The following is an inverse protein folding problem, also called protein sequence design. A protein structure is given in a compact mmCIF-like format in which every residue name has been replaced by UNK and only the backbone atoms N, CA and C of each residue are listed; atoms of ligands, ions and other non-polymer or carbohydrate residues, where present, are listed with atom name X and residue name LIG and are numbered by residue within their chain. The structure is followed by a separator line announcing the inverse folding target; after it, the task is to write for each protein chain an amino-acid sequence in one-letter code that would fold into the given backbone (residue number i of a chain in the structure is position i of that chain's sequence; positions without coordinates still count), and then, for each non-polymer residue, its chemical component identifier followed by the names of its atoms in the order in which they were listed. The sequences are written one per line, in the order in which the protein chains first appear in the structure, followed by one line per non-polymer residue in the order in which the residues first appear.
data_IF_424687173024
#
_entry.id   IF_424687173024
#
_cell.length_a   1.000
_cell.length_b   1.000
_cell.length_c   1.000
_cell.angle_alpha   90.00
_cell.angle_beta   90.00
_cell.angle_gamma   90.00
#
_symmetry.space_group_name_H-M   'P 1'
#
loop_
_entity.id
_entity.type
_entity.pdbx_description
1 polymer ?
#
# COMPACT_ATOMS: atom_id res chain seq x y z
N UNK A 1 4.58 -18.48 -31.51
CA UNK A 1 6.00 -18.83 -31.39
C UNK A 1 6.47 -17.93 -30.14
N UNK A 2 6.44 -18.41 -29.18
CA UNK A 2 6.85 -17.80 -27.33
C UNK A 2 8.34 -17.48 -27.55
N UNK A 3 8.50 -16.78 -27.40
CA UNK A 3 10.33 -16.64 -26.94
C UNK A 3 10.25 -16.95 -25.87
N UNK A 4 11.36 -17.41 -25.30
CA UNK A 4 11.52 -17.80 -23.52
C UNK A 4 12.15 -16.36 -23.69
N UNK A 5 11.87 -15.13 -22.89
CA UNK A 5 12.43 -14.08 -22.20
C UNK A 5 13.21 -15.13 -20.97
N UNK A 6 14.54 -14.19 -20.94
CA UNK A 6 15.57 -14.50 -19.81
C UNK A 6 15.44 -13.54 -19.01
N UNK A 7 15.55 -14.05 -17.55
CA UNK A 7 15.53 -12.90 -16.62
C UNK A 7 15.77 -11.65 -16.42
N UNK A 8 17.73 -11.19 -17.11
CA UNK A 8 17.97 -9.80 -17.49
C UNK A 8 17.34 -9.18 -18.69
N UNK A 9 16.06 -10.20 -19.33
CA UNK A 9 15.69 -10.10 -20.33
C UNK A 9 14.57 -8.41 -19.77
N UNK A 10 13.85 -9.46 -18.70
CA UNK A 10 12.41 -9.27 -18.58
C UNK A 10 12.94 -7.90 -17.43
N UNK A 11 13.97 -7.95 -16.26
CA UNK A 11 14.35 -6.65 -15.57
C UNK A 11 14.35 -5.21 -16.47
N UNK A 12 15.19 -5.26 -17.82
CA UNK A 12 15.18 -4.43 -18.69
C UNK A 12 13.90 -4.17 -19.79
N UNK A 13 12.80 -4.85 -19.39
CA UNK A 13 11.89 -4.98 -19.96
C UNK A 13 10.37 -4.47 -19.83
N UNK A 14 10.48 -4.53 -18.54
CA UNK A 14 9.07 -3.94 -17.63
C UNK A 14 9.37 -2.48 -17.03
N UNK A 15 9.01 -2.05 -18.05
CA UNK A 15 8.91 -0.33 -17.79
C UNK A 15 8.06 0.29 -16.70
N UNK A 16 7.99 0.41 -15.19
CA UNK A 16 7.10 0.98 -13.91
C UNK A 16 6.13 1.76 -14.60
N UNK A 17 6.06 2.41 -15.54
CA UNK A 17 4.95 3.48 -16.13
C UNK A 17 3.74 2.41 -16.68
N UNK A 18 4.45 1.33 -17.45
CA UNK A 18 3.12 0.15 -17.86
C UNK A 18 3.28 -0.95 -17.87
N UNK A 19 3.72 -1.05 -16.67
CA UNK A 19 3.95 -2.41 -16.32
C UNK A 19 2.74 -3.73 -15.83
N UNK A 20 1.07 -2.94 -16.30
CA UNK A 20 0.06 -3.69 -16.21
C UNK A 20 -0.14 -4.08 -17.61
N UNK A 21 -0.05 -2.95 -18.51
CA UNK A 21 -0.46 -2.86 -20.09
C UNK A 21 0.66 -3.79 -20.71
N UNK A 22 1.83 -4.36 -19.86
CA UNK A 22 2.50 -5.28 -20.09
C UNK A 22 1.41 -6.52 -20.78
N UNK A 23 1.45 -6.76 -18.97
CA UNK A 23 0.72 -7.82 -18.29
C UNK A 23 -0.56 -8.06 -18.65
N UNK A 24 -1.50 -7.13 -19.01
CA UNK A 24 -2.27 -7.57 -19.51
C UNK A 24 -2.63 -8.03 -20.78
N UNK A 25 -1.19 -7.84 -21.52
CA UNK A 25 -1.10 -8.24 -22.54
C UNK A 25 -1.02 -10.18 -22.79
N UNK A 26 0.07 -9.89 -22.05
CA UNK A 26 0.34 -11.47 -21.34
C UNK A 26 -0.61 -12.43 -20.74
N UNK A 27 -1.09 -11.58 -19.85
CA UNK A 27 -2.50 -12.59 -18.90
C UNK A 27 -3.54 -12.04 -18.77
N UNK A 28 -4.12 -11.32 -20.21
CA UNK A 28 -5.37 -10.76 -19.42
C UNK A 28 -6.34 -11.39 -18.34
N UNK A 29 -6.36 -12.62 -18.45
CA UNK A 29 -7.50 -13.41 -17.49
C UNK A 29 -7.10 -13.15 -15.54
N UNK A 30 -5.71 -12.76 -15.72
CA UNK A 30 -5.02 -12.78 -14.24
C UNK A 30 -5.95 -11.73 -13.42
N UNK A 31 -6.66 -12.31 -11.78
CA UNK A 31 -7.61 -11.42 -11.18
C UNK A 31 -6.70 -10.68 -10.46
N UNK A 32 -7.12 -9.06 -10.29
CA UNK A 32 -6.57 -8.42 -10.03
C UNK A 32 -5.97 -8.63 -8.38
N UNK A 33 -6.88 -9.48 -7.39
CA UNK A 33 -6.33 -9.41 -6.10
C UNK A 33 -5.41 -10.73 -5.63
N UNK A 34 -4.53 -11.30 -7.36
CA UNK A 34 -4.02 -12.35 -7.36
C UNK A 34 -2.88 -11.68 -8.01
N UNK A 35 -2.73 -10.33 -8.17
CA UNK A 35 -1.30 -9.85 -8.72
C UNK A 35 -0.56 -9.02 -7.38
N UNK A 36 0.84 -9.22 -7.30
CA UNK A 36 1.77 -7.55 -6.60
C UNK A 36 1.83 -6.64 -7.15
N UNK A 37 1.58 -5.42 -6.22
CA UNK A 37 0.94 -4.18 -6.35
C UNK A 37 1.27 -3.53 -5.59
N UNK A 38 2.37 -2.74 -6.34
CA UNK A 38 2.57 -1.83 -5.52
C UNK A 38 1.88 -0.48 -4.94
N UNK A 39 1.52 0.41 -3.77
CA UNK A 39 1.26 0.87 -3.44
C UNK A 39 1.18 1.77 -2.29
N UNK A 40 1.35 3.16 -2.26
CA UNK A 40 1.59 4.32 -1.16
C UNK A 40 0.71 4.74 -0.25
N UNK A 41 0.85 4.55 1.33
CA UNK A 41 0.61 5.29 2.40
C UNK A 41 0.48 6.45 2.23
N UNK A 42 -1.16 7.36 2.80
CA UNK A 42 -1.37 8.36 2.46
C UNK A 42 -0.40 9.42 1.25
N UNK A 43 -0.77 8.45 -0.20
CA UNK A 43 -0.45 9.07 -1.12
C UNK A 43 -0.31 10.58 -1.35
N UNK A 44 -0.77 11.39 -0.69
CA UNK A 44 -0.89 12.92 -1.32
C UNK A 44 -0.47 13.80 -0.13
N UNK A 45 0.31 12.93 1.30
CA UNK A 45 1.24 13.42 2.32
C UNK A 45 2.77 13.61 1.74
N UNK A 46 2.48 14.72 0.64
CA UNK A 46 3.88 15.33 0.16
C UNK A 46 5.00 15.68 0.76
N UNK A 47 6.43 16.08 1.06
CA UNK A 47 7.09 16.74 1.48
C UNK A 47 7.01 18.10 1.12
N UNK A 48 7.35 19.35 1.41
CA UNK A 48 6.86 20.69 1.22
C UNK A 48 5.41 20.84 0.79
N UNK A 49 4.60 20.22 1.17
CA UNK A 49 2.95 19.69 1.36
C UNK A 49 2.76 19.75 2.67
N UNK A 50 3.09 19.14 3.82
CA UNK A 50 3.02 18.71 4.61
C UNK A 50 4.24 19.16 5.89
N UNK A 51 3.59 19.64 7.23
CA UNK A 51 4.46 18.96 8.46
C UNK A 51 5.44 17.93 8.23
N UNK A 52 6.76 17.65 8.66
CA UNK A 52 7.62 16.66 9.07
C UNK A 52 7.23 14.80 9.28
N UNK A 53 5.93 15.56 10.56
CA UNK A 53 5.54 14.43 11.23
C UNK A 53 4.59 13.31 10.40
N UNK A 54 4.20 14.24 9.23
CA UNK A 54 3.00 13.91 8.53
C UNK A 54 3.36 13.56 7.21
N UNK A 55 4.61 14.15 6.95
CA UNK A 55 5.23 13.40 5.69
C UNK A 55 5.31 12.34 5.16
N UNK A 56 4.77 11.20 4.33
CA UNK A 56 4.93 10.06 3.76
C UNK A 56 5.78 9.85 2.48
N UNK A 57 5.17 10.79 1.79
CA UNK A 57 5.92 11.09 0.39
C UNK A 57 6.61 11.89 0.05
N UNK A 58 7.49 11.45 -1.29
CA UNK A 58 8.12 13.01 -1.51
C UNK A 58 7.78 12.81 -3.03
N UNK A 59 7.14 12.14 -3.81
CA UNK A 59 6.82 12.04 -5.49
C UNK A 59 5.28 12.83 -5.59
N UNK A 60 4.95 13.28 -6.27
CA UNK A 60 4.09 13.68 -6.74
C UNK A 60 2.86 12.44 -7.07
N UNK A 61 1.64 12.96 -7.49
CA UNK A 61 0.87 11.71 -7.85
C UNK A 61 1.45 10.64 -9.15
N UNK A 62 2.02 11.63 -10.23
CA UNK A 62 1.94 11.65 -11.64
C UNK A 62 3.73 10.80 -11.38
N UNK A 63 3.97 11.31 -10.39
CA UNK A 63 5.68 10.30 -10.28
C UNK A 63 5.60 9.20 -9.53
N UNK A 64 4.86 8.99 -8.34
CA UNK A 64 4.34 7.99 -8.41
C UNK A 64 3.55 6.78 -9.22
N UNK A 65 2.78 7.12 -10.01
CA UNK A 65 2.34 6.15 -10.97
C UNK A 65 3.14 5.84 -11.94
N UNK A 66 4.31 7.08 -12.50
CA UNK A 66 5.33 6.65 -13.32
C UNK A 66 6.48 6.05 -12.59
N UNK A 67 6.81 5.68 -11.47
CA UNK A 67 7.12 4.83 -10.74
C UNK A 67 6.41 3.38 -10.23
N UNK A 68 5.14 3.11 -11.13
CA UNK A 68 4.53 1.73 -10.90
C UNK A 68 3.26 1.53 -9.78
N UNK A 69 3.29 2.32 -9.06
CA UNK A 69 2.53 2.96 -8.15
C UNK A 69 1.20 2.63 -8.77
N UNK A 70 -0.18 1.84 -8.41
CA UNK A 70 -1.40 1.38 -8.90
C UNK A 70 -2.69 1.37 -7.84
N UNK A 71 -1.45 1.61 -6.49
CA UNK A 71 -2.86 1.41 -5.09
C UNK A 71 -2.41 3.11 -4.21
N UNK A 72 -3.40 3.98 -4.56
CA UNK A 72 -3.30 5.19 -3.99
C UNK A 72 -3.87 5.09 -2.09
N UNK A 73 -3.55 5.71 -1.43
CA UNK A 73 -4.20 5.86 -0.06
C UNK A 73 -4.67 6.89 -0.12
N UNK A 74 -5.73 7.86 -0.08
CA UNK A 74 -6.17 9.39 -0.26
C UNK A 74 -6.89 9.45 0.60
N UNK A 75 -6.36 10.23 2.01
CA UNK A 75 -7.47 10.51 3.14
C UNK A 75 -7.83 11.96 3.05
N UNK A 76 -9.40 12.13 3.30
CA UNK A 76 -10.39 13.36 2.83
C UNK A 76 -11.15 13.67 4.25
N UNK A 77 -11.52 15.57 3.88
CA UNK A 77 -12.18 15.59 4.92
C UNK A 77 -12.63 16.67 4.08
N UNK A 78 -13.96 17.01 4.83
CA UNK A 78 -15.36 18.19 4.70
C UNK A 78 -14.27 19.50 4.02
N UNK A 79 -14.65 20.16 3.19
CA UNK A 79 -14.04 21.24 2.82
C UNK A 79 -15.12 22.39 2.33
N UNK A 80 -16.02 23.68 3.23
CA UNK A 80 -17.09 23.83 2.85
C UNK A 80 -18.27 22.75 2.81
N UNK A 81 -19.18 23.33 2.15
CA UNK A 81 -20.66 22.81 1.87
C UNK A 81 -20.72 21.74 0.73
N UNK A 82 -19.62 21.70 -0.19
CA UNK A 82 -19.79 21.10 -1.11
C UNK A 82 -18.29 20.20 -1.61
N UNK A 83 -16.76 20.95 -1.17
CA UNK A 83 -16.22 20.75 -1.06
C UNK A 83 -15.22 19.45 -0.11
N UNK A 84 -14.33 19.04 -0.64
CA UNK A 84 -13.91 17.75 0.00
C UNK A 84 -12.07 18.33 -0.33
N UNK A 85 -11.39 18.57 0.46
CA UNK A 85 -9.74 18.65 0.94
C UNK A 85 -9.26 17.47 1.42
N UNK A 86 -7.89 17.73 1.19
CA UNK A 86 -6.83 16.03 1.25
C UNK A 86 -6.52 16.62 2.88
N UNK A 87 -5.72 15.27 3.42
CA UNK A 87 -5.42 15.15 4.79
C UNK A 87 -4.18 14.49 5.37
N UNK A 88 -3.88 14.45 6.07
CA UNK A 88 -2.94 13.69 7.12
C UNK A 88 -3.27 13.81 8.37
N UNK A 89 -4.50 12.97 8.89
CA UNK A 89 -5.26 13.09 10.75
C UNK A 89 -5.58 14.71 10.37
N UNK A 90 -5.04 15.42 11.33
CA UNK A 90 -5.41 16.56 11.82
C UNK A 90 -4.94 18.09 10.80
N UNK A 91 -4.07 17.37 10.12
CA UNK A 91 -3.03 18.27 8.84
C UNK A 91 -3.41 18.32 7.70
N UNK A 92 -3.81 19.40 6.78
CA UNK A 92 -4.44 19.89 5.53
C UNK A 92 -3.42 19.56 4.61
N UNK A 93 -3.35 18.84 3.95
CA UNK A 93 -1.85 18.52 2.44
C UNK A 93 -2.24 20.20 2.07
N UNK A 94 -1.15 20.97 1.60
CA UNK A 94 -1.24 21.97 0.79
C UNK A 94 -1.24 21.62 -0.36
N UNK A 95 -1.68 22.36 -1.08
CA UNK A 95 -1.52 22.40 -2.66
C UNK A 95 -0.03 22.31 -3.43
N UNK A 96 -0.10 21.40 -3.76
CA UNK A 96 1.43 21.61 -4.50
C UNK A 96 1.18 21.79 -6.00
N UNK A 97 -0.03 21.24 -6.64
CA UNK A 97 -0.25 21.75 -8.11
C UNK A 97 -0.48 23.23 -8.85
N UNK A 98 -0.75 23.94 -7.25
CA UNK A 98 -1.35 25.35 -7.23
C UNK A 98 -0.71 26.11 -6.22
N UNK A 99 -0.34 27.60 -6.80
CA UNK A 99 0.11 28.03 -5.65
C UNK A 99 -0.14 28.46 -4.37
N UNK A 100 -0.21 27.89 -3.66
CA UNK A 100 -0.79 27.83 -2.28
C UNK A 100 -2.55 26.98 -2.20
N UNK A 101 -2.65 26.98 -0.58
CA UNK A 101 -3.76 26.62 -0.58
C UNK A 101 -3.91 25.52 -0.11
N UNK A 102 -5.22 24.62 0.52
CA UNK A 102 -4.95 23.12 0.54
C UNK A 102 -5.67 22.10 -1.22
N UNK A 103 -4.94 21.13 -1.24
CA UNK A 103 -4.85 20.33 -2.17
C UNK A 103 -6.44 19.72 -2.32
N UNK A 104 -7.31 19.78 -3.06
CA UNK A 104 -8.45 19.48 -3.15
C UNK A 104 -8.68 17.81 -3.72
N UNK A 105 -9.96 17.01 -3.59
CA UNK A 105 -9.84 16.06 -4.17
C UNK A 105 -10.16 15.67 -5.57
N UNK A 106 -11.01 17.13 -5.84
CA UNK A 106 -11.24 17.34 -7.53
C UNK A 106 -9.84 17.47 -8.07
N UNK A 107 -8.99 18.13 -7.14
CA UNK A 107 -7.33 18.27 -8.25
C UNK A 107 -6.76 16.70 -8.24
N UNK A 108 -6.88 16.15 -7.01
CA UNK A 108 -6.18 14.77 -7.03
C UNK A 108 -6.77 13.91 -7.95
N UNK A 109 -8.50 13.90 -8.16
CA UNK A 109 -8.92 13.09 -9.19
C UNK A 109 -8.55 13.40 -10.43
N UNK A 110 -8.82 14.74 -10.85
CA UNK A 110 -7.99 15.44 -11.99
C UNK A 110 -6.69 14.82 -12.75
N UNK A 111 -5.53 14.95 -11.86
CA UNK A 111 -4.24 14.56 -12.22
C UNK A 111 -4.20 13.25 -12.74
N UNK A 112 -4.57 12.01 -11.13
CA UNK A 112 -4.99 10.66 -11.61
C UNK A 112 -5.72 10.44 -13.73
N UNK A 113 -6.79 11.37 -14.03
CA UNK A 113 -7.22 11.07 -15.02
C UNK A 113 -6.16 11.33 -16.10
N UNK A 114 -5.93 13.06 -15.57
CA UNK A 114 -4.93 13.04 -16.64
C UNK A 114 -3.58 12.39 -17.13
N UNK A 115 -3.19 11.64 -15.87
CA UNK A 115 -1.63 10.55 -16.53
C UNK A 115 -2.48 9.41 -17.15
N UNK A 116 -3.66 8.77 -16.35
CA UNK A 116 -4.38 7.39 -17.01
C UNK A 116 -4.92 7.83 -18.45
N UNK A 117 -5.40 9.11 -19.39
CA UNK A 117 -5.48 9.54 -20.10
C UNK A 117 -4.42 9.69 -21.29
N UNK A 118 -3.03 9.53 -20.72
CA UNK A 118 -2.41 9.46 -22.08
C UNK A 118 -2.26 8.35 -22.94
N UNK A 119 -1.74 8.24 -23.76
CA UNK A 119 -2.10 6.85 -24.57
C UNK A 119 -1.09 6.04 -24.34
N UNK A 120 0.23 5.96 -23.41
CA UNK A 120 1.49 5.10 -23.05
C UNK A 120 0.48 4.18 -21.67
N UNK A 121 -0.58 4.67 -21.37
CA UNK A 121 -1.05 4.42 -19.96
C UNK A 121 -2.26 3.90 -19.66
N UNK A 122 -3.36 3.96 -21.12
CA UNK A 122 -4.64 3.92 -21.12
C UNK A 122 -4.82 2.45 -20.96
N UNK A 123 -3.87 1.46 -20.80
CA UNK A 123 -4.44 -0.10 -20.29
C UNK A 123 -3.92 -0.50 -19.10
N UNK A 124 -2.98 0.25 -18.30
CA UNK A 124 -2.77 0.69 -17.06
C UNK A 124 -4.55 0.88 -15.96
N UNK A 125 -4.27 0.49 -14.92
CA UNK A 125 -5.39 0.30 -13.80
C UNK A 125 -4.90 0.68 -12.67
N UNK A 126 -5.64 1.63 -11.77
CA UNK A 126 -5.65 2.24 -10.83
C UNK A 126 -6.20 1.87 -9.96
N UNK A 127 -6.22 1.40 -8.35
CA UNK A 127 -6.79 1.17 -7.49
C UNK A 127 -6.65 3.00 -6.39
N UNK A 128 -7.68 3.34 -6.15
CA UNK A 128 -7.89 4.51 -5.22
C UNK A 128 -8.79 4.24 -3.82
N UNK A 129 -7.89 3.67 -2.72
CA UNK A 129 -8.85 3.77 -1.18
C UNK A 129 -8.75 5.03 -1.10
N UNK A 130 -10.18 5.76 -0.44
CA UNK A 130 -10.58 7.14 -0.15
C UNK A 130 -11.19 6.59 1.08
N UNK A 131 -10.54 7.31 1.74
CA UNK A 131 -10.75 7.56 3.61
C UNK A 131 -11.14 8.68 3.82
N UNK A 132 -12.33 8.90 4.55
CA UNK A 132 -13.17 9.83 5.24
C UNK A 132 -12.55 9.96 6.63
N UNK A 133 -12.14 11.47 6.85
CA UNK A 133 -11.75 11.52 7.78
C UNK A 133 -11.81 12.29 9.03
N UNK A 134 -13.28 12.68 8.69
CA UNK A 134 -13.86 13.96 9.80
C UNK A 134 -14.25 13.05 10.95
N UNK A 135 -15.03 11.88 10.31
CA UNK A 135 -15.52 10.80 11.34
C UNK A 135 -14.67 9.54 11.87
N UNK A 136 -13.89 8.93 12.70
CA UNK A 136 -13.20 8.07 13.23
C UNK A 136 -13.79 6.86 13.66
N UNK A 137 -14.89 7.01 14.02
CA UNK A 137 -16.23 5.41 14.49
C UNK A 137 -17.04 5.48 13.51
N UNK A 138 -17.92 4.35 13.40
CA UNK A 138 -18.81 4.11 12.67
C UNK A 138 -20.53 4.86 13.42
N UNK A 139 -20.02 4.70 14.40
CA UNK A 139 -21.15 5.17 15.30
C UNK A 139 -21.48 6.82 15.69
N UNK A 140 -20.57 7.47 14.71
CA UNK A 140 -20.12 8.82 15.64
C UNK A 140 -20.28 9.68 14.21
N UNK A 141 -20.68 8.93 13.28
CA UNK A 141 -20.91 10.09 11.44
C UNK A 141 -22.61 10.16 11.98
N UNK A 142 -22.72 11.33 11.92
CA UNK A 142 -24.12 12.18 11.44
C UNK A 142 -25.13 11.88 10.30
N UNK A 143 -26.35 11.36 10.56
CA UNK A 143 -27.51 11.27 9.57
C UNK A 143 -27.04 11.34 8.26
N UNK A 144 -27.29 12.93 8.66
CA UNK A 144 -27.07 14.04 7.37
C UNK A 144 -25.69 14.04 6.98
N UNK A 145 -24.65 13.39 7.37
CA UNK A 145 -23.16 13.25 7.10
C UNK A 145 -23.41 12.98 5.60
N UNK A 146 -22.82 13.40 4.07
CA UNK A 146 -22.99 13.00 3.26
C UNK A 146 -21.97 13.06 2.17
N UNK A 147 -21.05 12.44 2.61
CA UNK A 147 -19.25 12.01 2.13
C UNK A 147 -19.71 11.62 0.58
N UNK A 148 -20.77 10.63 0.57
CA UNK A 148 -21.01 9.90 -0.66
C UNK A 148 -21.09 10.65 -1.66
N UNK A 149 -22.41 11.79 -1.39
CA UNK A 149 -22.98 12.47 -2.42
C UNK A 149 -21.55 13.68 -3.07
N UNK A 150 -20.62 14.05 -2.45
CA UNK A 150 -19.67 14.63 -2.40
C UNK A 150 -18.50 14.34 -3.39
N UNK A 151 -18.25 12.97 -3.51
CA UNK A 151 -17.23 12.15 -3.71
C UNK A 151 -18.12 11.88 -4.97
N UNK A 152 -19.21 11.57 -5.32
CA UNK A 152 -20.05 10.91 -6.55
C UNK A 152 -19.69 12.34 -7.32
N UNK A 153 -20.58 13.35 -6.79
CA UNK A 153 -20.80 14.46 -7.83
C UNK A 153 -18.85 15.08 -8.03
N UNK A 154 -17.59 15.02 -7.30
CA UNK A 154 -16.26 15.54 -7.62
C UNK A 154 -16.25 14.63 -8.76
N UNK A 155 -16.12 13.42 -8.84
CA UNK A 155 -15.49 12.41 -9.29
C UNK A 155 -16.76 12.59 -10.98
N UNK A 156 -17.96 12.86 -10.76
CA UNK A 156 -18.65 12.64 -11.66
C UNK A 156 -18.52 14.14 -12.17
N UNK A 157 -18.21 15.45 -11.92
CA UNK A 157 -17.82 16.45 -12.55
C UNK A 157 -16.29 16.12 -13.86
N UNK A 158 -15.36 15.76 -12.92
CA UNK A 158 -13.78 15.17 -13.02
C UNK A 158 -14.30 14.02 -14.68
N UNK A 159 -15.31 13.08 -14.66
CA UNK A 159 -15.45 12.40 -16.06
C UNK A 159 -16.07 12.79 -16.82
N UNK A 160 -16.81 13.79 -16.32
CA UNK A 160 -17.63 14.48 -17.38
C UNK A 160 -16.50 15.38 -18.36
N UNK A 161 -15.65 15.70 -17.66
CA UNK A 161 -14.18 16.85 -18.40
C UNK A 161 -13.53 16.31 -18.48
N UNK A 162 -13.34 14.85 -18.31
CA UNK A 162 -12.33 13.64 -19.17
C UNK A 162 -12.62 13.61 -20.65
N UNK A 163 -11.58 13.69 -21.01
CA UNK A 163 -11.79 13.60 -22.85
C UNK A 163 -11.78 11.93 -23.18
N UNK A 164 -10.91 11.30 -22.39
CA UNK A 164 -11.03 9.60 -21.85
C UNK A 164 -11.65 8.87 -21.74
N UNK A 165 -10.73 8.40 -20.44
CA UNK A 165 -11.39 6.93 -20.09
C UNK A 165 -12.44 7.54 -18.84
N UNK A 166 -13.22 6.77 -18.68
CA UNK A 166 -14.87 7.29 -17.58
C UNK A 166 -14.55 6.12 -16.60
N UNK A 167 -14.51 6.31 -15.22
CA UNK A 167 -14.86 5.26 -14.69
C UNK A 167 -15.52 5.65 -13.10
N UNK A 168 -16.61 6.12 -13.26
CA UNK A 168 -18.12 6.60 -12.42
C UNK A 168 -18.76 5.44 -12.40
N UNK A 169 -19.07 5.36 -13.71
CA UNK A 169 -20.20 4.57 -14.36
C UNK A 169 -19.78 3.07 -13.70
N UNK A 170 -18.70 2.60 -13.90
CA UNK A 170 -17.86 0.87 -13.53
C UNK A 170 -17.73 0.99 -12.17
N UNK A 171 -17.45 2.12 -11.34
CA UNK A 171 -17.58 1.71 -9.79
C UNK A 171 -19.29 1.92 -9.21
N UNK A 172 -20.10 2.16 -9.81
CA UNK A 172 -21.74 1.41 -9.31
C UNK A 172 -21.52 0.48 -10.14
N UNK A 173 -21.21 0.02 -10.69
CA UNK A 173 -22.00 -1.88 -11.51
C UNK A 173 -21.10 -2.69 -10.94
N UNK A 174 -20.91 -2.50 -9.85
CA UNK A 174 -19.98 -3.81 -9.64
C UNK A 174 -20.30 -4.41 -8.08
N UNK A 175 -20.38 -5.31 -7.66
CA UNK A 175 -20.72 -5.74 -6.54
C UNK A 175 -19.09 -6.07 -5.52
N UNK A 176 -19.23 -6.95 -4.42
CA UNK A 176 -17.88 -7.13 -3.86
C UNK A 176 -17.25 -8.52 -4.43
N UNK A 177 -18.32 -9.53 -4.50
CA UNK A 177 -17.60 -10.20 -4.74
C UNK A 177 -17.35 -10.29 -6.91
N UNK A 178 -17.93 -9.30 -7.13
CA UNK A 178 -17.21 -9.10 -8.74
C UNK A 178 -16.40 -8.52 -8.41
N UNK A 179 -15.67 -7.29 -7.48
CA UNK A 179 -14.05 -7.16 -7.48
C UNK A 179 -13.79 -8.37 -7.24
N UNK A 180 -13.93 -9.42 -6.44
CA UNK A 180 -12.73 -10.42 -6.35
C UNK A 180 -12.87 -11.35 -7.52
N UNK A 181 -13.02 -11.26 -8.22
CA UNK A 181 -13.41 -11.55 -9.24
C UNK A 181 -12.79 -11.38 -10.63
N UNK A 182 -12.70 -9.90 -10.66
CA UNK A 182 -12.03 -8.69 -11.48
C UNK A 182 -10.89 -9.06 -11.97
N UNK A 183 -11.03 -9.38 -13.34
CA UNK A 183 -9.61 -9.59 -14.19
C UNK A 183 -8.69 -8.26 -14.38
N UNK A 184 -7.28 -8.52 -14.80
CA UNK A 184 -7.02 -7.43 -15.30
C UNK A 184 -7.37 -6.81 -16.55
N UNK A 185 -8.08 -7.73 -17.85
CA UNK A 185 -8.93 -7.67 -19.02
C UNK A 185 -9.98 -6.31 -18.50
N UNK A 186 -10.33 -6.82 -17.65
CA UNK A 186 -11.82 -6.34 -17.04
C UNK A 186 -11.57 -4.41 -16.71
N UNK A 187 -10.53 -4.51 -15.42
CA UNK A 187 -10.17 -3.28 -15.14
C UNK A 187 -9.28 -2.35 -15.84
N UNK A 188 -8.46 -2.52 -16.88
CA UNK A 188 -7.31 -1.98 -17.79
C UNK A 188 -8.24 -0.86 -18.09
N UNK A 189 -7.55 0.40 -18.35
CA UNK A 189 -7.95 2.25 -18.81
C UNK A 189 -9.62 2.11 -17.35
N UNK A 190 -9.35 1.73 -15.92
CA UNK A 190 -10.21 2.36 -14.93
C UNK A 190 -9.65 2.60 -13.51
N UNK A 191 -10.26 3.87 -13.22
CA UNK A 191 -9.75 3.97 -11.82
C UNK A 191 -10.63 3.58 -10.92
N UNK A 192 -10.40 2.38 -9.95
CA UNK A 192 -10.92 1.61 -9.20
C UNK A 192 -10.84 2.36 -7.64
N UNK A 193 -12.40 2.27 -7.12
CA UNK A 193 -12.93 3.02 -6.24
C UNK A 193 -12.81 1.72 -5.21
N UNK A 194 -11.79 1.95 -4.15
CA UNK A 194 -12.17 1.26 -2.53
C UNK A 194 -12.64 2.27 -1.33
N UNK A 195 -14.10 1.78 -1.11
CA UNK A 195 -14.53 3.01 -0.27
C UNK A 195 -14.46 2.82 1.54
N UNK A 196 -13.96 3.71 1.90
CA UNK A 196 -13.88 3.80 3.42
C UNK A 196 -14.68 5.34 4.25
N UNK A 197 -15.96 5.45 3.53
CA UNK A 197 -16.68 6.27 3.42
C UNK A 197 -17.93 5.57 3.89
N UNK A 198 -19.12 6.60 4.44
CA UNK A 198 -20.49 6.03 4.56
C UNK A 198 -21.19 5.80 3.33
N UNK A 199 -21.79 4.61 2.78
CA UNK A 199 -22.66 4.69 1.36
C UNK A 199 -24.40 4.43 2.44
N UNK A 200 -25.29 5.62 1.69
CA UNK A 200 -26.50 5.52 2.26
C UNK A 200 -27.06 4.26 1.52
N UNK A 201 -26.85 4.05 0.14
CA UNK A 201 -27.68 3.13 -0.52
C UNK A 201 -27.29 1.89 -0.10
N UNK A 202 -26.49 1.22 0.25
CA UNK A 202 -25.78 -0.19 0.53
C UNK A 202 -26.29 -0.95 1.61
N UNK A 203 -26.88 -0.21 2.90
CA UNK A 203 -27.34 -0.74 4.04
C UNK A 203 -28.25 -1.53 4.09
N UNK A 204 -29.32 -1.13 3.22
CA UNK A 204 -30.59 -2.50 2.22
C UNK A 204 -30.31 -3.36 1.37
N UNK A 205 -29.01 -3.86 1.02
CA UNK A 205 -28.97 -4.75 -0.08
C UNK A 205 -29.44 -4.98 -1.46
N UNK A 206 -30.37 -3.73 -2.00
CA UNK A 206 -30.98 -3.62 -3.01
C UNK A 206 -29.85 -3.22 -4.54
N UNK A 207 -29.04 -2.41 -4.33
CA UNK A 207 -28.07 -1.95 -5.03
C UNK A 207 -26.56 -2.22 -5.06
N UNK A 208 -26.00 -2.22 -6.19
CA UNK A 208 -23.97 -2.16 -6.78
C UNK A 208 -23.89 -1.27 -5.48
N UNK A 209 -22.57 -1.54 -4.28
CA UNK A 209 -22.35 -0.31 -4.19
C UNK A 209 -21.13 1.19 -4.81
N UNK A 210 -21.06 2.09 -4.56
CA UNK A 210 -20.25 2.79 -5.35
C UNK A 210 -18.81 2.46 -4.83
N UNK A 211 -18.29 2.07 -5.54
CA UNK A 211 -16.79 1.42 -5.26
C UNK A 211 -16.94 -0.05 -4.77
N UNK A 212 -15.38 -0.33 -4.03
CA UNK A 212 -15.65 -1.97 -3.17
C UNK A 212 -15.79 -1.53 -1.73
N UNK A 213 -16.34 -1.77 -1.01
CA UNK A 213 -16.77 -1.24 0.34
C UNK A 213 -15.97 -1.85 1.23
N UNK A 214 -15.24 -1.08 2.07
CA UNK A 214 -14.62 -1.56 3.21
C UNK A 214 -14.68 -0.22 4.21
N UNK A 215 -16.20 0.48 4.37
CA UNK A 215 -16.48 1.23 5.49
C UNK A 215 -16.25 0.42 7.09
N UNK A 216 -16.15 -0.68 6.75
CA UNK A 216 -15.22 -1.44 8.34
C UNK A 216 -14.51 -0.71 9.03
N UNK A 217 -13.50 -0.46 7.90
CA UNK A 217 -11.80 -0.30 8.10
C UNK A 217 -11.88 1.33 9.04
N UNK A 218 -13.37 2.27 9.00
CA UNK A 218 -13.55 3.52 9.44
C UNK A 218 -13.71 3.04 10.97
N UNK A 219 -13.67 1.82 11.44
CA UNK A 219 -13.41 1.97 13.45
C UNK A 219 -11.83 1.72 13.45
N UNK A 220 -11.46 2.77 13.58
CA UNK A 220 -9.88 2.61 13.50
C UNK A 220 -9.55 1.89 14.85
N UNK A 221 -10.64 2.09 16.15
CA UNK A 221 -10.09 1.41 17.43
C UNK A 221 -10.24 0.10 17.21
N UNK A 222 -10.65 -0.58 16.30
CA UNK A 222 -10.34 -2.24 16.14
C UNK A 222 -9.48 -2.06 15.03
N UNK A 223 -9.18 -1.93 14.39
CA UNK A 223 -8.34 -2.09 13.01
C UNK A 223 -6.54 -1.20 13.41
N UNK A 224 -6.44 -0.72 14.17
CA UNK A 224 -5.68 0.61 14.42
C UNK A 224 -4.50 -0.60 15.27
N UNK A 225 -2.97 -0.69 14.44
CA UNK A 225 -2.08 -1.53 15.55
C UNK A 225 -2.51 -2.98 15.61
N UNK A 226 -3.36 -3.31 14.75
CA UNK A 226 -3.94 -4.74 14.64
C UNK A 226 -2.37 -5.61 13.77
N UNK A 227 -1.84 -6.68 14.22
CA UNK A 227 -1.22 -7.62 13.26
C UNK A 227 -1.85 -8.16 12.35
N UNK A 228 -3.06 -8.79 12.26
CA UNK A 228 -3.96 -8.65 11.19
C UNK A 228 -5.14 -8.63 11.53
N UNK A 229 -5.81 -8.61 10.18
CA UNK A 229 -7.76 -8.04 10.51
C UNK A 229 -7.86 -8.52 8.83
N UNK A 230 -9.20 -9.11 9.12
CA UNK A 230 -10.14 -9.15 7.84
C UNK A 230 -11.43 -7.88 7.64
N UNK A 231 -11.71 -7.68 6.41
CA UNK A 231 -12.72 -6.72 6.37
C UNK A 231 -13.96 -8.04 5.53
N UNK A 232 -14.75 -7.41 5.82
CA UNK A 232 -16.18 -8.07 5.13
C UNK A 232 -17.19 -7.41 4.26
N UNK A 233 -17.42 -7.51 3.12
CA UNK A 233 -18.14 -6.49 2.72
C UNK A 233 -19.82 -7.23 2.34
N UNK A 234 -20.85 -6.61 1.95
CA UNK A 234 -21.91 -7.55 1.55
C UNK A 234 -21.83 -8.09 0.78
N UNK A 235 -22.92 -9.07 0.70
CA UNK A 235 -22.59 -10.37 -0.94
C UNK A 235 -24.15 -9.58 -1.90
N UNK A 236 -24.00 -9.87 -2.86
CA UNK A 236 -24.77 -9.28 -3.90
C UNK A 236 -25.87 -9.25 -3.37
N UNK A 237 -26.58 -10.44 -2.71
CA UNK A 237 -28.06 -10.93 -2.31
C UNK A 237 -28.22 -10.38 -0.74
N UNK A 238 -27.50 -9.55 -0.46
CA UNK A 238 -27.94 -8.64 0.78
C UNK A 238 -27.77 -9.73 1.99
N UNK A 239 -27.75 -11.09 2.25
CA UNK A 239 -28.00 -11.64 2.95
C UNK A 239 -26.89 -12.45 3.74
N UNK A 240 -25.85 -12.39 3.21
CA UNK A 240 -24.36 -12.72 4.07
C UNK A 240 -23.32 -11.53 3.92
N UNK A 241 -22.16 -11.78 4.54
CA UNK A 241 -21.05 -10.99 4.30
C UNK A 241 -19.77 -11.86 3.89
N UNK A 242 -19.17 -11.32 2.90
CA UNK A 242 -18.02 -12.23 2.55
C UNK A 242 -16.69 -11.48 2.84
N UNK A 243 -15.82 -11.78 2.94
CA UNK A 243 -13.80 -11.58 3.28
C UNK A 243 -13.72 -10.98 2.11
N UNK A 244 -13.76 -9.46 1.96
CA UNK A 244 -12.89 -8.80 0.80
C UNK A 244 -11.40 -8.54 0.78
N UNK A 245 -10.88 -8.12 2.43
CA UNK A 245 -9.85 -8.03 2.32
C UNK A 245 -9.23 -8.60 3.95
N UNK A 246 -8.19 -8.94 3.63
CA UNK A 246 -6.83 -9.79 4.80
C UNK A 246 -6.04 -8.68 4.86
N UNK A 247 -5.41 -7.49 5.60
CA UNK A 247 -4.33 -7.21 5.79
C UNK A 247 -3.89 -6.82 7.26
N UNK A 248 -2.67 -6.23 7.27
CA UNK A 248 -1.64 -5.91 8.47
C UNK A 248 -1.72 -4.61 8.06
N UNK A 249 -1.77 -3.49 9.55
CA UNK A 249 -1.69 -2.07 9.89
C UNK A 249 -1.06 -2.29 11.37
N UNK A 250 0.18 -2.90 11.41
CA UNK A 250 0.82 -2.29 12.87
C UNK A 250 1.71 -1.11 12.56
N UNK A 251 0.80 -0.37 12.74
CA UNK A 251 1.09 1.14 12.25
C UNK A 251 1.86 2.12 13.39
N UNK A 252 1.41 2.03 14.29
CA UNK A 252 1.45 2.99 15.63
C UNK A 252 3.15 2.52 16.05
N UNK A 253 3.73 2.63 17.24
CA UNK A 253 5.01 2.39 18.24
C UNK A 253 4.14 1.76 19.31
N UNK A 254 2.65 2.04 19.58
CA UNK A 254 2.57 1.54 20.60
C UNK A 254 1.47 0.73 20.55
N UNK A 255 2.20 -1.05 21.13
CA UNK A 255 1.48 -2.08 21.44
C UNK A 255 1.33 -2.50 22.44
N UNK A 256 -0.09 -3.33 22.91
CA UNK A 256 -0.47 -4.15 23.34
C UNK A 256 0.02 -5.52 24.38
N UNK A 257 0.84 -5.59 23.70
CA UNK A 257 1.49 -6.95 23.98
C UNK A 257 2.73 -6.71 25.29
N UNK A 258 3.73 -7.86 25.48
CA UNK A 258 4.60 -7.96 26.36
C UNK A 258 5.82 -6.61 26.18
N UNK A 259 6.28 -6.82 25.14
CA UNK A 259 6.43 -4.70 24.71
C UNK A 259 5.85 -3.98 24.61
N UNK A 260 5.76 -2.79 25.38
CA UNK A 260 4.84 -1.80 25.37
C UNK A 260 4.91 -0.77 24.24
N UNK A 261 5.93 -1.66 22.99
CA UNK A 261 6.66 -0.55 22.35
C UNK A 261 6.85 -1.49 20.98
N UNK A 262 6.35 -1.01 19.91
CA UNK A 262 6.62 -1.45 18.92
C UNK A 262 8.41 -1.60 18.06
N UNK A 263 8.87 -2.76 17.34
CA UNK A 263 9.88 -3.11 17.02
C UNK A 263 10.31 -3.13 15.75
N UNK A 264 10.94 -2.41 14.84
CA UNK A 264 11.64 -3.39 13.19
C UNK A 264 11.32 -5.05 13.28
N UNK A 265 11.77 -5.49 14.38
CA UNK A 265 11.58 -7.34 13.96
C UNK A 265 10.01 -7.35 14.34
N UNK A 266 9.36 -6.47 14.87
CA UNK A 266 8.09 -7.07 15.44
C UNK A 266 7.11 -6.73 13.84
N UNK A 267 7.68 -5.77 13.59
CA UNK A 267 7.00 -5.24 11.97
C UNK A 267 7.19 -5.83 10.70
N UNK A 268 8.73 -6.41 10.91
CA UNK A 268 8.98 -7.32 9.94
C UNK A 268 8.40 -9.01 9.87
N UNK A 269 8.30 -9.79 11.30
CA UNK A 269 7.47 -10.73 11.51
C UNK A 269 6.24 -10.36 10.90
N UNK A 270 5.25 -9.61 11.14
CA UNK A 270 3.95 -9.41 10.41
C UNK A 270 3.94 -9.00 8.99
N UNK A 271 4.80 -8.50 8.45
CA UNK A 271 5.08 -8.44 7.34
C UNK A 271 5.26 -9.65 6.62
N UNK A 272 6.77 -10.31 6.61
CA UNK A 272 6.45 -12.02 6.56
C UNK A 272 5.20 -12.61 6.41
N UNK A 273 4.66 -12.67 7.44
CA UNK A 273 3.83 -13.73 7.62
C UNK A 273 2.47 -13.29 6.32
N UNK A 274 2.17 -12.08 6.20
CA UNK A 274 0.96 -11.84 5.07
C UNK A 274 1.66 -12.09 3.88
N UNK A 275 2.72 -11.58 3.80
CA UNK A 275 3.63 -12.11 2.74
C UNK A 275 3.85 -13.77 2.49
N UNK A 276 3.60 -14.27 3.20
CA UNK A 276 3.70 -15.81 3.12
C UNK A 276 1.95 -16.56 2.64
N UNK A 277 1.48 -15.78 3.94
CA UNK A 277 -0.51 -16.10 3.16
C UNK A 277 -0.73 -15.57 1.83
N UNK A 278 -0.54 -14.20 1.59
CA UNK A 278 -0.70 -13.78 0.03
C UNK A 278 -0.15 -14.78 -1.15
N UNK A 279 1.54 -15.66 -1.20
CA UNK A 279 1.97 -16.28 -1.62
C UNK A 279 0.99 -17.50 -2.16
N UNK A 280 0.85 -18.13 -0.59
CA UNK A 280 0.50 -19.37 -0.16
C UNK A 280 -0.74 -19.80 -0.64
N UNK A 281 -1.61 -18.77 -0.84
CA UNK A 281 -3.07 -18.44 -1.40
C UNK A 281 -3.36 -18.73 -2.81
N UNK A 282 -2.08 -17.94 -3.43
CA UNK A 282 -2.06 -17.71 -5.09
C UNK A 282 -1.32 -18.98 -5.38
N UNK A 283 -0.41 -19.77 -4.84
CA UNK A 283 0.68 -20.75 -5.45
C UNK A 283 -0.01 -22.35 -5.28
N UNK A 284 -0.97 -22.17 -4.16
CA UNK A 284 -1.57 -23.29 -3.26
C UNK A 284 -2.52 -24.37 -3.95
N UNK A 285 -3.04 -25.78 -4.11
CA UNK A 285 -3.66 -26.44 -4.80
C UNK A 285 -5.00 -25.53 -4.64
N UNK A 286 -6.13 -25.65 -5.66
CA UNK A 286 -7.47 -25.26 -5.27
C UNK A 286 -8.08 -26.17 -4.19
N UNK A 287 -8.29 -25.40 -3.44
CA UNK A 287 -8.78 -26.07 -2.20
C UNK A 287 -8.41 -25.92 -0.96
N UNK A 288 -6.99 -25.63 -0.76
CA UNK A 288 -6.36 -25.27 -0.02
C UNK A 288 -6.01 -23.38 0.33
N UNK A 289 -6.57 -23.04 -0.42
CA UNK A 289 -6.45 -21.60 -0.59
C UNK A 289 -7.41 -21.04 1.20
N UNK A 290 -6.93 -20.22 2.00
CA UNK A 290 -7.56 -19.90 3.40
C UNK A 290 -8.46 -18.71 2.97
N UNK A 291 -7.98 -17.64 2.18
CA UNK A 291 -9.11 -16.98 1.92
C UNK A 291 -9.27 -16.34 0.40
N UNK A 292 -10.38 -16.04 -0.56
CA UNK A 292 -10.84 -15.57 -1.85
C UNK A 292 -10.94 -14.12 -1.22
N UNK A 293 -9.51 -13.21 -0.80
CA UNK A 293 -9.63 -11.72 -0.67
C UNK A 293 -8.55 -11.40 -0.99
N UNK A 294 -8.59 -9.89 -1.48
CA UNK A 294 -7.38 -9.18 -1.39
C UNK A 294 -6.61 -9.00 -0.05
N UNK A 295 -5.29 -8.92 -0.68
CA UNK A 295 -4.36 -8.92 0.89
C UNK A 295 -3.73 -7.31 0.74
N UNK A 296 -3.64 -6.79 2.01
CA UNK A 296 -2.76 -5.55 2.18
C UNK A 296 -1.94 -5.49 2.81
N UNK A 297 -0.48 -4.94 2.88
CA UNK A 297 0.59 -5.36 3.82
C UNK A 297 1.20 -4.15 4.12
N UNK A 298 0.92 -3.23 4.81
CA UNK A 298 1.02 -2.28 5.43
C UNK A 298 2.86 -1.73 5.74
N UNK A 299 3.68 -0.83 5.00
CA UNK A 299 4.97 -1.13 5.80
C UNK A 299 5.10 0.24 6.44
N UNK A 300 4.11 1.34 6.36
CA UNK A 300 4.58 1.96 6.84
C UNK A 300 4.41 2.08 8.25
N UNK A 301 5.14 3.24 8.85
CA UNK A 301 4.96 2.95 10.77
C UNK A 301 4.67 4.62 11.20
N UNK A 302 4.01 4.93 12.29
CA UNK A 302 3.59 6.54 12.13
C UNK A 302 4.63 7.30 13.55
N UNK A 303 4.52 8.57 13.54
CA UNK A 303 5.45 8.86 14.29
C UNK A 303 5.67 8.61 15.63
N UNK A 304 6.76 8.68 16.74
CA UNK A 304 6.66 8.68 17.98
C UNK A 304 6.47 9.82 18.75
N UNK A 305 5.79 10.29 19.23
CA UNK A 305 5.33 11.25 20.75
C UNK A 305 6.14 11.09 22.24
N UNK A 306 7.26 11.23 21.73
CA UNK A 306 7.97 11.76 23.40
C UNK A 306 6.73 12.56 24.59
N UNK A 307 5.53 12.39 24.81
CA UNK A 307 4.77 13.28 26.02
C UNK A 307 4.25 14.11 24.72
N UNK A 308 3.61 14.71 25.70
CA UNK A 308 2.33 16.06 24.85
C UNK A 308 2.72 17.29 25.24
N UNK A 309 3.48 17.33 26.39
CA UNK A 309 4.41 18.26 26.71
C UNK A 309 5.23 18.99 25.85
N UNK A 310 6.43 18.27 25.49
CA UNK A 310 7.93 18.94 24.54
C UNK A 310 7.25 18.73 23.17
N UNK A 311 6.97 19.39 22.51
CA UNK A 311 6.37 19.62 21.02
C UNK A 311 7.52 19.53 19.95
N UNK A 312 9.03 20.20 20.65
CA UNK A 312 10.41 20.60 19.80
C UNK A 312 11.74 19.88 20.36
N UNK A 313 11.48 18.45 21.01
CA UNK A 313 12.96 17.74 21.40
C UNK A 313 13.57 17.08 19.74
N UNK A 314 14.73 17.80 19.76
CA UNK A 314 15.41 17.83 18.71
C UNK A 314 15.72 16.14 18.02
N UNK A 315 15.90 14.84 19.31
CA UNK A 315 15.38 13.64 18.83
C UNK A 315 14.43 13.08 18.22
N UNK A 316 12.76 13.89 18.21
CA UNK A 316 12.20 13.76 17.44
C UNK A 316 11.95 13.38 15.86
N UNK A 317 13.33 14.12 15.27
CA UNK A 317 13.45 13.53 13.72
C UNK A 317 13.78 12.09 13.66
N UNK A 318 14.71 11.55 14.69
CA UNK A 318 14.87 9.91 14.59
C UNK A 318 13.51 9.35 13.86
N UNK A 319 12.04 9.59 14.05
CA UNK A 319 10.87 8.94 14.49
C UNK A 319 10.08 9.34 13.27
N UNK A 320 10.22 9.81 12.52
CA UNK A 320 9.34 10.46 11.85
C UNK A 320 8.72 9.46 10.46
N UNK A 321 7.61 9.47 9.66
CA UNK A 321 7.54 8.30 8.74
C UNK A 321 9.05 8.15 7.66
N UNK A 322 9.12 9.12 6.89
CA UNK A 322 9.87 8.95 6.16
C UNK A 322 11.60 8.07 6.96
N UNK A 323 11.81 8.49 8.46
CA UNK A 323 12.75 7.30 9.09
C UNK A 323 12.44 6.38 9.44
N UNK A 324 10.85 6.30 9.11
CA UNK A 324 10.92 4.50 9.65
C UNK A 324 10.54 3.53 8.33
N UNK A 325 10.58 4.60 7.01
CA UNK A 325 11.10 3.94 5.73
C UNK A 325 12.02 3.80 5.27
N UNK A 326 12.67 4.31 5.87
CA UNK A 326 14.39 4.31 5.33
C UNK A 326 14.99 3.19 5.93
N UNK A 327 14.11 2.61 6.90
CA UNK A 327 14.41 1.30 7.30
C UNK A 327 13.79 0.11 7.01
N UNK A 328 12.41 0.36 7.02
CA UNK A 328 11.88 -0.71 7.32
C UNK A 328 11.80 -1.25 4.91
N UNK A 329 11.92 -0.12 4.41
CA UNK A 329 11.71 -0.66 2.83
C UNK A 329 12.97 -1.27 2.23
N UNK A 330 14.09 -1.04 3.02
CA UNK A 330 15.39 -1.73 2.77
C UNK A 330 15.35 -3.14 3.16
N UNK A 331 14.83 -3.28 4.42
CA UNK A 331 14.65 -5.22 4.75
C UNK A 331 13.69 -5.90 4.10
N UNK A 332 12.33 -5.10 3.81
CA UNK A 332 11.31 -5.96 3.08
C UNK A 332 11.93 -6.11 1.83
N UNK A 333 12.76 -5.48 1.28
CA UNK A 333 13.58 -4.77 -0.34
C UNK A 333 14.46 -6.49 -0.10
N UNK A 334 15.30 -6.51 0.64
CA UNK A 334 16.12 -7.20 0.32
C UNK A 334 15.39 -9.05 0.58
N UNK A 335 14.49 -9.15 2.01
CA UNK A 335 13.47 -10.09 1.79
C UNK A 335 12.96 -10.27 0.38
N UNK A 336 12.43 -9.52 -0.48
CA UNK A 336 11.64 -9.71 -1.61
C UNK A 336 12.89 -10.39 -2.72
N UNK A 337 14.19 -9.78 -2.54
CA UNK A 337 15.30 -10.30 -3.70
C UNK A 337 15.42 -12.09 -3.39
N UNK A 338 15.32 -12.01 -2.29
CA UNK A 338 15.56 -13.24 -1.77
C UNK A 338 14.52 -14.05 -2.15
N UNK A 339 13.47 -13.74 -2.27
CA UNK A 339 11.68 -14.43 -2.70
C UNK A 339 12.22 -14.71 -4.14
N UNK A 340 12.77 -13.58 -4.79
CA UNK A 340 12.68 -13.86 -6.78
C UNK A 340 14.13 -14.38 -6.74
N UNK A 341 15.29 -14.88 -6.07
CA UNK A 341 16.20 -15.09 -6.11
C UNK A 341 15.96 -16.56 -7.23
N UNK A 342 16.70 -16.73 -7.90
CA UNK A 342 17.12 -18.28 -8.92
C UNK A 342 17.73 -18.93 -7.68
N UNK A 343 18.94 -18.47 -7.29
CA UNK A 343 19.68 -19.12 -5.68
C UNK A 343 19.68 -17.83 -4.64
N UNK A 344 18.55 -17.92 -3.95
CA UNK A 344 18.53 -17.67 -2.55
C UNK A 344 19.54 -18.27 -1.85
N UNK A 345 19.91 -17.02 -0.78
CA UNK A 345 20.68 -17.49 0.43
C UNK A 345 19.89 -17.40 1.76
N UNK A 346 18.53 -16.80 1.29
CA UNK A 346 17.77 -17.55 2.60
C UNK A 346 17.57 -18.84 2.88
N UNK A 347 18.00 -20.01 3.56
CA UNK A 347 17.43 -21.32 3.94
C UNK A 347 16.04 -21.30 3.49
N UNK A 348 15.26 -22.61 3.91
CA UNK A 348 14.05 -23.14 3.14
C UNK A 348 13.27 -22.28 2.90
N UNK A 349 13.25 -21.77 1.45
CA UNK A 349 12.49 -21.10 0.71
C UNK A 349 12.02 -22.53 -0.28
N UNK A 350 10.99 -23.05 -0.13
CA UNK A 350 10.60 -24.18 -0.80
C UNK A 350 10.75 -24.46 -2.37
N UNK A 351 11.41 -25.90 -2.15
CA UNK A 351 11.65 -26.38 -3.80
C UNK A 351 10.32 -26.94 -4.61
N UNK A 352 9.37 -26.41 -3.79
CA UNK A 352 8.14 -26.89 -4.77
C UNK A 352 7.84 -25.96 -5.49
N UNK A 353 7.92 -26.39 -6.53
CA UNK A 353 7.48 -26.08 -8.09
C UNK A 353 5.82 -25.29 -8.02
N UNK A 354 5.89 -23.94 -7.71
CA UNK A 354 4.63 -23.23 -7.64
C UNK A 354 3.84 -23.25 -8.29
N UNK A 355 2.61 -23.37 -8.34
CA UNK A 355 1.47 -23.38 -9.15
C UNK A 355 1.75 -21.57 -9.90
N UNK A 356 2.47 -21.57 -11.06
CA UNK A 356 2.67 -19.86 -11.28
C UNK A 356 3.27 -19.38 -10.15
N UNK A 357 3.24 -17.43 -10.62
CA UNK A 357 4.47 -16.83 -10.35
C UNK A 357 4.62 -16.33 -8.69
N UNK A 358 3.27 -16.72 -8.25
CA UNK A 358 3.48 -16.19 -6.86
C UNK A 358 2.81 -15.24 -6.49
N UNK A 359 2.09 -14.36 -5.32
CA UNK A 359 1.81 -13.14 -5.54
C UNK A 359 2.27 -12.64 -3.79
N UNK A 360 3.04 -11.18 -3.87
CA UNK A 360 3.18 -10.52 -2.73
C UNK A 360 1.71 -9.73 -2.00
N UNK A 361 0.35 -9.48 -2.70
CA UNK A 361 -0.54 -8.78 -2.58
C UNK A 361 -0.23 -7.35 -2.88
N UNK A 362 -0.95 -6.64 -2.30
CA UNK A 362 -0.73 -5.00 -2.44
C UNK A 362 0.11 -4.64 -1.14
N UNK A 363 1.13 -3.98 -1.54
CA UNK A 363 2.15 -3.61 -0.62
C UNK A 363 2.49 -1.71 -0.88
N UNK A 364 1.71 -1.69 0.80
CA UNK A 364 1.56 -0.35 0.40
C UNK A 364 3.16 0.18 1.87
N UNK A 365 3.72 1.44 1.05
CA UNK A 365 4.95 1.81 1.27
C UNK A 365 4.93 3.48 1.90
N UNK A 366 5.35 4.21 2.55
CA UNK A 366 5.93 5.39 2.67
C UNK A 366 6.95 5.54 1.76
N UNK A 367 7.01 6.63 1.25
CA UNK A 367 8.48 7.21 0.92
C UNK A 367 8.41 6.39 -0.85
N UNK A 368 7.53 5.91 -1.63
CA UNK A 368 7.86 5.91 -2.96
C UNK A 368 9.01 6.95 -3.41
N UNK A 369 9.84 6.29 -4.28
CA UNK A 369 10.89 6.95 -4.61
C UNK A 369 10.68 7.69 -6.00
N UNK A 370 11.51 8.85 -6.28
CA UNK A 370 11.38 9.22 -7.62
C UNK A 370 12.19 8.53 -8.56
N UNK A 371 11.00 8.03 -9.91
CA UNK A 371 12.19 7.55 -10.69
C UNK A 371 12.85 8.69 -11.36
N UNK A 372 12.68 9.89 -11.01
CA UNK A 372 13.43 11.06 -11.71
C UNK A 372 15.01 11.50 -11.24
N UNK A 373 14.96 10.64 -10.03
CA UNK A 373 16.68 11.18 -9.35
C UNK A 373 16.90 12.38 -8.81
N UNK A 374 16.12 13.09 -8.81
CA UNK A 374 16.29 14.57 -8.98
C UNK A 374 16.29 15.02 -7.28
N UNK A 375 16.35 14.31 -6.63
CA UNK A 375 17.08 13.96 -5.06
C UNK A 375 17.35 13.01 -4.54
N UNK A 376 18.26 12.46 -5.10
CA UNK A 376 18.99 11.11 -4.15
C UNK A 376 19.34 11.57 -2.79
N UNK A 377 19.01 12.64 -2.55
CA UNK A 377 20.48 13.47 -1.45
C UNK A 377 20.24 12.52 -0.16
N UNK A 378 20.06 11.48 -0.18
CA UNK A 378 20.28 10.90 1.52
C UNK A 378 21.12 9.23 0.75
N UNK A 379 22.19 9.89 1.51
CA UNK A 379 23.67 8.62 1.76
C UNK A 379 22.77 7.14 2.35
N UNK A 380 22.29 6.84 3.46
CA UNK A 380 21.19 6.45 4.29
C UNK A 380 20.46 5.04 3.00
N UNK A 381 19.85 5.72 1.76
CA UNK A 381 18.89 5.22 0.60
C UNK A 381 20.01 4.48 -0.64
N UNK A 382 21.11 4.86 -0.44
CA UNK A 382 21.93 4.78 -1.68
C UNK A 382 22.03 2.71 -1.17
N UNK A 383 21.74 2.25 -0.26
CA UNK A 383 22.60 1.20 0.17
C UNK A 383 21.66 0.13 -1.10
N UNK A 384 20.52 0.18 -1.56
CA UNK A 384 20.02 -0.85 -2.43
C UNK A 384 20.39 -0.25 -3.58
N UNK A 385 20.69 -1.12 -4.76
CA UNK A 385 20.37 -1.37 -6.36
C UNK A 385 19.35 -0.86 -6.93
N UNK A 386 18.06 -1.38 -6.46
CA UNK A 386 16.60 -1.20 -6.86
C UNK A 386 15.88 -0.59 -6.13
N UNK A 387 14.81 0.31 -6.44
CA UNK A 387 13.59 0.56 -5.63
C UNK A 387 12.81 -0.39 -5.01
N UNK A 388 11.78 -0.68 -3.93
CA UNK A 388 10.95 -1.48 -3.73
C UNK A 388 9.81 -2.03 -4.41
N UNK A 389 9.41 -1.13 -5.13
CA UNK A 389 8.18 -1.14 -5.72
C UNK A 389 8.55 -1.55 -7.34
N UNK A 390 10.07 -1.63 -7.57
CA UNK A 390 10.20 -2.42 -8.78
C UNK A 390 9.96 -3.93 -8.37
N UNK A 391 10.85 -4.23 -6.87
CA UNK A 391 10.37 -5.64 -6.55
C UNK A 391 9.01 -6.26 -6.47
N UNK A 392 8.34 -5.63 -6.23
CA UNK A 392 6.81 -5.75 -5.67
C UNK A 392 5.91 -5.99 -7.49
N UNK A 393 6.47 -5.00 -8.74
CA UNK A 393 6.10 -5.17 -10.11
C UNK A 393 6.90 -6.91 -10.18
N UNK A 394 7.76 -7.31 -10.30
CA UNK A 394 8.63 -8.43 -10.78
C UNK A 394 7.90 -9.86 -10.32
N UNK A 395 7.16 -9.72 -9.34
CA UNK A 395 6.64 -10.78 -8.85
C UNK A 395 5.57 -11.56 -10.14
N UNK A 396 5.16 -10.30 -10.53
CA UNK A 396 3.93 -10.53 -11.62
C UNK A 396 4.33 -11.19 -12.74
N UNK A 397 5.83 -11.14 -13.20
CA UNK A 397 6.32 -11.52 -14.41
C UNK A 397 7.26 -12.81 -14.03
N UNK A 398 8.16 -12.79 -12.98
CA UNK A 398 9.18 -14.01 -12.65
C UNK A 398 8.53 -14.96 -11.63
N UNK A 399 8.85 -16.31 -11.83
CA UNK A 399 8.75 -17.33 -10.63
C UNK A 399 9.41 -16.45 -9.32
N UNK A 400 8.49 -16.61 -8.10
CA UNK A 400 9.27 -16.80 -7.01
C UNK A 400 8.99 -17.64 -6.03
N UNK A 401 10.04 -17.54 -5.56
CA UNK A 401 9.92 -18.42 -4.13
C UNK A 401 9.05 -18.49 -2.72
N UNK A 402 8.75 -18.58 -1.91
CA UNK A 402 8.38 -18.63 -0.19
C UNK A 402 8.76 -19.83 0.36
N UNK A 403 8.94 -19.43 1.96
CA UNK A 403 9.05 -20.30 3.11
C UNK A 403 8.51 -21.03 3.15
N UNK A 404 8.55 -22.56 3.23
CA UNK A 404 7.91 -23.37 3.71
C UNK A 404 7.80 -23.38 5.35
N UNK A 405 6.42 -23.69 5.69
CA UNK A 405 5.95 -24.00 6.79
C UNK A 405 6.75 -25.28 7.63
N UNK A 406 6.85 -24.65 8.69
CA UNK A 406 7.49 -26.23 9.32
C UNK A 406 6.00 -26.47 9.98
N UNK A 407 6.25 -27.59 11.36
CA UNK A 407 4.98 -28.24 11.99
C UNK A 407 4.66 -27.74 12.97
N UNK A 408 5.03 -26.13 13.16
CA UNK A 408 4.50 -25.46 14.04
C UNK A 408 3.57 -24.43 13.25
N UNK A 409 3.02 -24.82 12.19
CA UNK A 409 2.20 -23.58 11.31
C UNK A 409 2.77 -21.95 11.14
N UNK A 410 3.88 -21.60 11.88
CA UNK A 410 4.69 -20.71 11.82
C UNK A 410 5.65 -20.81 11.48
N UNK A 411 7.03 -20.40 11.14
CA UNK A 411 8.07 -20.09 11.38
C UNK A 411 9.50 -20.87 10.97
N UNK A 412 10.21 -20.40 9.62
CA UNK A 412 11.18 -20.71 9.86
C UNK A 412 12.46 -19.43 9.36
N UNK A 413 11.78 -18.58 9.59
CA UNK A 413 12.67 -17.62 9.63
C UNK A 413 11.98 -16.43 11.07
N UNK A 414 12.72 -16.11 12.06
CA UNK A 414 12.08 -15.19 12.70
C UNK A 414 13.27 -13.79 12.77
N UNK A 415 12.40 -12.57 12.97
CA UNK A 415 13.53 -11.54 13.18
C UNK A 415 13.66 -11.47 14.61
N UNK A 416 14.93 -10.74 15.47
CA UNK A 416 14.36 -10.06 16.41
C UNK A 416 15.82 -8.96 16.18
N UNK A 417 15.56 -8.10 17.31
CA UNK A 417 16.38 -7.05 17.17
C UNK A 417 18.10 -7.14 17.84
N UNK A 418 19.73 -6.96 17.48
CA UNK A 418 20.47 -7.28 18.19
C UNK A 418 20.97 -6.08 19.46
N UNK A 419 20.00 -5.88 20.39
CA UNK A 419 20.04 -5.37 21.15
C UNK A 419 18.11 -4.16 21.47
N UNK A 420 18.32 -3.87 22.60
CA UNK A 420 17.20 -3.42 23.43
C UNK A 420 16.66 -2.10 22.67
N UNK A 421 17.18 -1.97 22.15
CA UNK A 421 16.70 -0.29 21.06
C UNK A 421 15.51 -1.04 19.99
N UNK A 422 14.85 -0.41 19.50
CA UNK A 422 13.69 -0.64 18.81
C UNK A 422 14.56 -0.42 17.42
N UNK A 423 15.20 0.02 16.88
CA UNK A 423 16.17 0.09 15.78
C UNK A 423 17.76 -0.78 16.02
N UNK A 424 17.66 -1.28 16.71
CA UNK A 424 18.86 -2.48 16.56
C UNK A 424 18.69 -3.36 15.58
N UNK A 425 20.18 -3.29 14.95
CA UNK A 425 20.29 -4.15 13.44
C UNK A 425 19.49 -5.72 13.73
N UNK A 426 19.05 -6.16 12.74
CA UNK A 426 17.86 -7.78 12.75
C UNK A 426 19.28 -8.56 12.66
N UNK A 427 18.77 -9.82 13.79
CA UNK A 427 19.01 -11.11 13.22
C UNK A 427 17.71 -11.85 12.91
N UNK A 428 17.71 -13.07 12.30
CA UNK A 428 17.27 -13.70 12.12
C UNK A 428 17.43 -15.18 11.98
N UNK A 429 16.41 -15.55 13.10
CA UNK A 429 16.49 -17.30 13.22
C UNK A 429 16.07 -18.36 11.75
N UNK A 430 16.98 -19.20 11.71
CA UNK A 430 16.89 -20.38 10.89
C UNK A 430 17.10 -21.93 11.34
N UNK A 431 16.59 -22.67 11.19
CA UNK A 431 17.08 -24.18 11.74
C UNK A 431 17.76 -23.91 12.98
N UNK A 432 17.35 -23.40 14.05
CA UNK A 432 18.12 -23.40 15.35
C UNK A 432 19.12 -22.63 15.46
N UNK A 433 19.50 -21.57 14.63
CA UNK A 433 20.78 -20.59 14.64
C UNK A 433 20.21 -19.11 14.26
N UNK A 434 21.37 -18.82 15.09
CA UNK A 434 20.70 -16.79 14.71
C UNK A 434 21.51 -16.05 13.59
N UNK A 435 21.23 -15.89 12.70
CA UNK A 435 22.41 -15.31 11.76
C UNK A 435 21.94 -13.27 12.11
N UNK A 436 22.86 -12.46 11.18
CA UNK A 436 22.60 -11.22 11.13
C UNK A 436 22.64 -11.14 10.03
N UNK A 437 21.10 -10.20 10.08
CA UNK A 437 21.34 -9.72 8.36
C UNK A 437 22.50 -8.35 8.30
N UNK A 438 23.38 -9.26 6.88
CA UNK A 438 24.34 -8.53 6.65
C UNK A 438 24.40 -6.71 5.68
N UNK A 439 24.72 -6.50 5.79
CA UNK A 439 24.23 -4.61 4.88
C UNK A 439 23.52 -3.96 6.05
N UNK A 440 22.79 -4.25 7.07
CA UNK A 440 21.85 -3.48 7.58
C UNK A 440 22.68 -2.24 8.32
N UNK A 441 23.11 -1.03 7.99
CA UNK A 441 23.63 0.29 8.94
C UNK A 441 22.81 0.11 9.83
N UNK A 442 23.65 0.30 10.99
CA UNK A 442 22.95 0.85 12.46
C UNK A 442 22.00 2.17 11.78
N UNK A 443 21.11 2.77 12.87
CA UNK A 443 20.94 3.80 12.78
C UNK A 443 21.76 4.97 12.96
N UNK A 444 22.18 6.01 11.53
CA UNK A 444 23.24 6.88 11.85
C UNK A 444 23.05 7.88 12.55
N UNK A 445 23.91 8.18 13.72
CA UNK A 445 23.74 9.18 14.80
C UNK A 445 23.68 10.14 14.36
N UNK A 446 23.54 10.71 12.87
CA UNK A 446 23.24 12.21 12.82
C UNK A 446 21.64 12.85 12.20
N UNK A 447 20.75 13.68 13.19
CA UNK A 447 19.89 13.51 12.80
C UNK A 447 20.00 14.34 11.59
N UNK A 448 18.28 13.83 10.96
CA UNK A 448 17.73 14.61 9.52
C UNK A 448 17.82 15.77 9.55
N UNK A 449 18.56 16.47 8.64
CA UNK A 449 18.69 18.03 8.80
C UNK A 449 17.47 18.12 7.25
N UNK A 450 16.50 18.10 7.38
CA UNK A 450 15.04 19.19 7.06
C UNK A 450 15.52 20.65 7.22
N UNK A 451 15.82 21.32 5.52
CA UNK A 451 16.00 22.64 4.99
C UNK A 451 14.93 23.04 6.13
N UNK A 452 14.58 24.86 6.53
CA UNK A 452 14.02 25.34 6.64
C UNK A 452 13.11 25.20 5.89
N UNK A 453 11.27 24.94 6.05
CA UNK A 453 10.47 24.94 5.35
C UNK A 453 9.77 26.23 5.40
N UNK A 454 9.92 27.06 3.95
CA UNK A 454 9.15 27.95 3.83
C UNK A 454 7.75 27.66 3.64
N UNK A 455 6.46 28.58 4.51
CA UNK A 455 5.01 28.18 4.57
C UNK A 455 5.08 29.17 3.01
#
# INVERSE_FOLDING_TARGET
MSIPLTDNLIDNLVDPSNWMSLLARLKPDVRLKDLSIPGTHDSCSRLEACKPISTTQYATLEQQLDAGVRFLDVRIKTDGPTGLKVVHGIEDVGDYYAAGGRLSFQTVLTHIYAWMNKPEHRDECVIMKVVDCDHTHLDTEPADYDTHTRIHDIWKSVDDASHGMKSLDFNTQHTAEDFLRMTLAQAKGKLLLWRVFKDPEVPHGKRKAFGLDLYQLKDEARFDNNPYFGITSPAADGTKRINTLHAQSLYTWKYSGPHQKLTYADKMNVVRHLLYEAWHDHTGKAGTRSFDSYRVNELNIAAIYQSSSDRQDVDSLRYYPITNATHINPLVGALLDQLLSPEPTLPNLSSSNPQGHGSVGIMLFDWAEDPAATRRDFEQTRLFTEPLYKKVILFNFKPSKMFARDNLGVDSIRYQPLGDSPYAALRYHDKGAWHTVEGTPGPSPLPFKIGPITA
#
